data_IF_360632319759
#
_entry.id   IF_360632319759
#
_cell.length_a   1.000
_cell.length_b   1.000
_cell.length_c   1.000
_cell.angle_alpha   90.00
_cell.angle_beta   90.00
_cell.angle_gamma   90.00
#
_symmetry.space_group_name_H-M   'P 1'
#
loop_
_entity.id
_entity.type
_entity.pdbx_description
1 polymer ?
#
# COMPACT_ATOMS: atom_id res chain seq x y z
N UNK A 1 -17.49 -3.70 1.72
CA UNK A 1 -16.88 -3.41 2.68
C UNK A 1 -16.56 -3.90 3.95
N UNK A 2 -17.40 -5.03 3.90
CA UNK A 2 -17.29 -5.60 5.57
C UNK A 2 -16.22 -6.76 5.48
N UNK A 3 -15.51 -6.98 4.40
CA UNK A 3 -14.19 -7.95 4.80
C UNK A 3 -12.58 -7.49 4.95
N UNK A 4 -12.92 -6.30 4.36
CA UNK A 4 -11.26 -5.62 5.22
C UNK A 4 -11.70 -5.28 6.36
N UNK A 5 -12.64 -4.65 6.96
CA UNK A 5 -12.73 -4.35 8.80
C UNK A 5 -12.40 -5.13 9.10
N UNK A 6 -13.07 -6.35 9.32
CA UNK A 6 -13.03 -7.70 10.24
C UNK A 6 -11.53 -8.24 10.34
N UNK A 7 -10.49 -7.90 9.54
CA UNK A 7 -9.20 -8.60 8.73
C UNK A 7 -7.96 -7.63 9.42
N UNK A 8 -7.96 -6.44 9.88
CA UNK A 8 -7.50 -5.01 10.29
C UNK A 8 -8.10 -4.26 11.63
N UNK A 9 -7.77 -4.66 12.58
CA UNK A 9 -7.96 -3.62 13.41
C UNK A 9 -7.75 -2.22 12.98
N UNK A 10 -8.52 -1.44 13.42
CA UNK A 10 -7.93 0.19 13.35
C UNK A 10 -6.87 0.42 13.96
N UNK A 11 -6.22 -0.25 14.79
CA UNK A 11 -4.70 -0.39 15.50
C UNK A 11 -3.59 -0.57 14.64
N UNK A 12 -3.84 -2.09 13.65
CA UNK A 12 -2.86 -2.50 12.98
C UNK A 12 -3.03 -1.44 11.48
N UNK A 13 -4.34 -1.05 10.98
CA UNK A 13 -4.20 -0.24 9.86
C UNK A 13 -3.16 0.91 10.67
N UNK A 14 -3.57 1.59 11.41
CA UNK A 14 -2.84 3.14 12.29
C UNK A 14 -1.24 2.67 12.44
N UNK A 15 -1.18 1.45 12.54
CA UNK A 15 0.23 1.13 12.87
C UNK A 15 1.01 1.04 11.30
N UNK A 16 0.75 -0.02 10.86
CA UNK A 16 1.43 -0.22 9.49
C UNK A 16 1.05 0.67 7.99
N UNK A 17 0.12 0.97 8.36
CA UNK A 17 -0.65 2.15 6.66
C UNK A 17 -0.55 3.75 6.89
N UNK A 18 -0.46 3.95 8.72
CA UNK A 18 -0.14 5.36 9.00
C UNK A 18 1.13 6.11 8.68
N UNK A 19 2.09 5.08 8.56
CA UNK A 19 3.49 5.40 8.02
C UNK A 19 4.04 5.19 6.61
N UNK A 20 3.14 4.66 6.23
CA UNK A 20 3.42 4.29 4.72
C UNK A 20 2.64 5.85 3.98
N UNK A 21 3.52 6.09 2.89
CA UNK A 21 2.80 7.46 2.22
C UNK A 21 2.96 6.82 0.53
N UNK A 22 1.74 7.44 0.05
CA UNK A 22 1.56 7.12 -1.68
C UNK A 22 2.63 8.05 -2.22
N UNK A 23 3.02 7.53 -2.91
CA UNK A 23 4.59 7.54 -3.96
C UNK A 23 4.18 8.29 -4.97
N UNK A 24 3.36 7.67 -5.88
CA UNK A 24 3.37 7.79 -7.32
C UNK A 24 1.87 6.49 -7.76
N UNK A 25 1.03 7.36 -7.91
CA UNK A 25 0.08 6.51 -8.72
C UNK A 25 0.36 6.67 -10.75
N UNK A 26 0.91 5.62 -11.35
CA UNK A 26 1.17 5.77 -12.71
C UNK A 26 0.95 4.29 -13.27
N UNK A 27 0.02 4.68 -14.67
CA UNK A 27 -0.06 3.26 -15.58
C UNK A 27 -0.45 2.57 -14.83
N UNK A 28 -1.71 2.85 -14.30
CA UNK A 28 -2.50 1.84 -13.01
C UNK A 28 -1.62 0.94 -12.19
N UNK A 29 -0.41 1.49 -11.91
CA UNK A 29 0.07 0.79 -10.39
C UNK A 29 0.62 2.30 -9.39
N UNK A 30 -0.45 1.69 -8.32
CA UNK A 30 0.20 2.62 -6.97
C UNK A 30 1.18 2.18 -6.30
N UNK A 31 1.99 3.08 -5.63
CA UNK A 31 3.35 3.01 -5.40
C UNK A 31 3.32 3.41 -3.99
N UNK A 32 3.57 2.65 -3.18
CA UNK A 32 3.36 3.09 -1.20
C UNK A 32 4.79 2.67 -1.02
N UNK A 33 5.12 3.93 -0.40
CA UNK A 33 6.50 4.22 0.35
C UNK A 33 5.93 3.97 1.80
N UNK A 34 7.12 2.64 2.36
CA UNK A 34 7.10 1.96 3.69
C UNK A 34 8.50 2.68 4.06
N UNK A 35 8.60 2.64 5.45
CA UNK A 35 9.94 3.35 5.91
C UNK A 35 11.25 3.00 5.84
N UNK A 36 11.18 1.33 5.99
CA UNK A 36 12.20 0.56 5.32
C UNK A 36 12.10 -0.75 4.93
N UNK A 37 12.70 -1.44 4.59
CA UNK A 37 12.92 -3.03 4.05
C UNK A 37 11.73 -3.96 4.40
N UNK A 38 11.69 -4.26 6.17
CA UNK A 38 10.98 -5.16 6.59
C UNK A 38 9.19 -4.33 6.96
N UNK A 39 9.55 -3.24 6.67
CA UNK A 39 8.19 -3.41 6.77
C UNK A 39 7.45 -2.98 5.28
N UNK A 40 7.90 -3.07 4.58
CA UNK A 40 7.83 -3.00 2.92
C UNK A 40 7.25 -4.87 2.86
N UNK A 41 8.52 -5.74 2.90
CA UNK A 41 8.13 -6.85 3.20
C UNK A 41 6.64 -7.34 4.05
N UNK A 42 6.88 -6.70 5.06
CA UNK A 42 5.17 -7.38 6.08
C UNK A 42 4.08 -6.68 5.07
N UNK A 43 3.84 -5.56 4.60
CA UNK A 43 3.13 -5.01 4.09
C UNK A 43 2.76 -5.82 2.23
N UNK A 44 4.03 -6.56 1.83
CA UNK A 44 3.77 -6.99 0.62
C UNK A 44 3.19 -8.56 1.01
N UNK A 45 3.49 -9.08 2.11
CA UNK A 45 3.23 -10.58 2.53
C UNK A 45 1.72 -10.17 3.01
N UNK A 46 1.12 -9.37 4.03
CA UNK A 46 0.03 -9.31 4.54
C UNK A 46 -0.91 -8.29 4.36
N UNK A 47 -0.67 -7.20 3.35
CA UNK A 47 -1.39 -6.05 3.11
C UNK A 47 -1.87 -6.14 1.36
N UNK A 48 -1.11 -6.47 1.00
CA UNK A 48 -0.84 -6.20 -0.57
C UNK A 48 -2.21 -6.33 -0.91
N UNK A 49 -3.50 -7.56 -1.06
CA UNK A 49 -4.27 -8.34 -1.33
C UNK A 49 -4.93 -7.46 -0.46
N UNK A 50 -5.46 -7.22 0.65
CA UNK A 50 -6.38 -5.90 1.07
C UNK A 50 -6.61 -4.78 0.90
N UNK A 51 -5.29 -4.10 0.35
CA UNK A 51 -5.21 -2.71 -0.20
C UNK A 51 -5.44 -2.70 -1.54
N UNK A 52 -4.86 -3.36 -2.48
CA UNK A 52 -5.63 -3.98 -3.59
C UNK A 52 -6.55 -3.75 -4.09
N UNK A 53 -7.66 -4.42 -2.71
CA UNK A 53 -9.12 -4.35 -3.33
C UNK A 53 -9.82 -3.05 -2.87
N UNK A 54 -9.05 -2.54 -1.99
CA UNK A 54 -9.96 -0.97 -1.38
C UNK A 54 -9.52 -0.50 -2.32
N UNK A 55 -8.31 -0.48 -2.80
CA UNK A 55 -7.66 0.75 -4.23
C UNK A 55 -8.90 0.29 -5.53
N UNK A 56 -9.10 -0.61 -6.02
CA UNK A 56 -9.84 -1.38 -7.30
C UNK A 56 -11.38 -1.10 -6.30
N UNK A 57 -11.65 -0.87 -5.12
CA UNK A 57 -12.99 -0.64 -5.29
C UNK A 57 -13.27 0.89 -5.03
N UNK A 58 -12.34 2.09 -5.02
CA UNK A 58 -12.57 3.18 -5.01
C UNK A 58 -12.15 4.00 -6.35
N UNK A 59 -11.06 3.25 -6.82
CA UNK A 59 -10.92 3.46 -8.58
C UNK A 59 -11.72 2.72 -9.68
N UNK A 60 -12.99 1.53 -8.95
CA UNK A 60 -13.32 0.91 -9.84
C UNK A 60 -12.92 0.17 -11.11
N UNK A 61 -11.45 0.12 -10.92
CA UNK A 61 -10.87 -0.86 -11.82
C UNK A 61 -9.66 -1.48 -11.23
N UNK A 62 -9.52 -2.60 -11.54
CA UNK A 62 -8.14 -3.41 -10.91
C UNK A 62 -7.37 -2.90 -11.15
N UNK A 63 -5.93 -2.22 -10.19
CA UNK A 63 -4.85 -1.61 -10.11
C UNK A 63 -3.70 -2.34 -9.37
N UNK A 64 -2.55 -2.46 -9.85
CA UNK A 64 -1.99 -2.84 -9.05
C UNK A 64 -1.29 -1.97 -7.76
N UNK A 65 -0.62 -2.92 -7.08
CA UNK A 65 -0.06 -2.13 -5.95
C UNK A 65 1.11 -2.72 -5.63
N UNK A 66 1.98 -1.65 -5.52
CA UNK A 66 3.47 -1.87 -5.26
C UNK A 66 4.40 -1.13 -4.20
N UNK A 67 4.83 -2.27 -3.01
CA UNK A 67 5.07 -1.34 -2.04
C UNK A 67 6.95 -1.51 -2.29
N UNK A 68 7.52 -0.41 -1.96
CA UNK A 68 8.87 0.18 -2.12
C UNK A 68 9.33 1.07 -0.67
N UNK A 69 10.86 0.42 -0.84
CA UNK A 69 11.25 1.78 0.95
C UNK A 69 11.30 3.44 -0.02
N UNK A 70 10.89 3.84 0.91
CA UNK A 70 10.65 5.53 0.20
C UNK A 70 11.79 6.04 0.73
N UNK A 71 13.25 5.54 1.30
CA UNK A 71 14.39 6.11 1.22
C UNK A 71 14.98 5.90 0.09
N UNK A 72 14.76 4.53 -0.51
CA UNK A 72 15.53 3.61 -1.78
C UNK A 72 14.74 4.21 -2.90
N UNK A 73 13.27 5.08 -2.60
CA UNK A 73 12.65 5.22 -4.27
C UNK A 73 13.04 6.31 -4.73
N UNK A 74 13.70 6.55 -6.06
CA UNK A 74 14.34 7.26 -7.25
C UNK A 74 13.04 7.71 -7.75
N UNK A 75 12.00 7.09 -8.25
CA UNK A 75 10.94 7.37 -8.86
C UNK A 75 10.34 9.26 -8.94
N UNK A 76 10.64 9.83 -8.06
CA UNK A 76 10.36 10.90 -8.25
C UNK A 76 11.25 12.24 -9.26
N UNK A 77 12.08 11.83 -9.66
CA UNK A 77 13.24 12.88 -10.32
C UNK A 77 13.67 11.75 -11.50
N UNK A 78 13.24 12.10 -12.80
CA UNK A 78 13.90 12.64 -13.65
C UNK A 78 12.64 12.64 -14.95
#
# INVERSE_FOLDING_TARGET
LADLRSRVTPSDYATWLARTRLLAARSGTIYVGAPNSFTRRWLDTHFAAPVQRAIAALCGESVAVEFVVEREWGGGTR
#
